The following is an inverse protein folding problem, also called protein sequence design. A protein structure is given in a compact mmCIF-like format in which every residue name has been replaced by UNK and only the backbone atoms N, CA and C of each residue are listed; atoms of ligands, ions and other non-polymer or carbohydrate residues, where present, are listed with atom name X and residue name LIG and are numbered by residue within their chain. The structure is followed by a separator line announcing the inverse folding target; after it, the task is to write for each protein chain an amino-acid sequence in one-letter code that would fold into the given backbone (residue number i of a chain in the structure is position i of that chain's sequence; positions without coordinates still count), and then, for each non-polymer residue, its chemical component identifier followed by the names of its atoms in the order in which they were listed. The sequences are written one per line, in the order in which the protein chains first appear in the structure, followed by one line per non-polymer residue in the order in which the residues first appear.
data_IF_363007200896
#
_entry.id   IF_363007200896
#
_cell.length_a   1.000
_cell.length_b   1.000
_cell.length_c   1.000
_cell.angle_alpha   90.00
_cell.angle_beta   90.00
_cell.angle_gamma   90.00
#
_symmetry.space_group_name_H-M   'P 1'
#
loop_
_entity.id
_entity.type
_entity.pdbx_description
1 polymer ?
#
# COMPACT_ATOMS: atom_id res chain seq x y z
N UNK A 1 -33.08 -12.60 32.00
CA UNK A 1 -32.08 -11.27 31.73
C UNK A 1 -31.99 -11.26 30.36
N UNK A 2 -32.28 -9.93 29.29
CA UNK A 2 -32.41 -10.02 28.29
C UNK A 2 -30.82 -9.84 27.27
N UNK A 3 -30.87 -10.17 26.33
CA UNK A 3 -29.19 -10.53 25.66
C UNK A 3 -29.23 -8.84 25.03
N UNK A 4 -28.04 -8.70 25.41
CA UNK A 4 -27.54 -7.39 25.31
C UNK A 4 -26.21 -7.03 23.46
N UNK A 5 -27.23 -6.91 22.65
CA UNK A 5 -26.27 -6.53 21.19
C UNK A 5 -25.14 -6.24 20.89
N UNK A 6 -25.09 -7.27 20.00
CA UNK A 6 -24.16 -7.27 19.24
C UNK A 6 -24.19 -5.69 18.54
N UNK A 7 -23.97 -5.01 18.65
CA UNK A 7 -23.53 -3.92 18.48
C UNK A 7 -21.81 -3.37 18.04
N UNK A 8 -21.63 -3.90 16.93
CA UNK A 8 -19.99 -2.65 15.93
C UNK A 8 -20.70 -3.12 14.63
N UNK A 9 -20.46 -1.87 14.24
CA UNK A 9 -21.14 -1.80 13.01
C UNK A 9 -20.36 -2.24 12.00
N UNK A 10 -21.33 -2.13 10.96
CA UNK A 10 -20.14 -2.95 9.62
C UNK A 10 -18.68 -1.91 9.53
N UNK A 11 -17.84 -2.70 9.53
CA UNK A 11 -16.01 -1.56 9.40
C UNK A 11 -16.87 -0.90 8.29
N UNK A 12 -16.05 0.36 8.50
CA UNK A 12 -16.08 1.59 7.08
C UNK A 12 -15.84 0.89 5.66
N UNK A 13 -16.05 0.58 4.41
CA UNK A 13 -15.51 0.12 3.39
C UNK A 13 -14.91 1.06 2.96
N UNK A 14 -13.45 0.53 3.11
CA UNK A 14 -12.44 1.20 2.30
C UNK A 14 -12.87 1.74 1.41
N UNK A 15 -12.80 3.17 0.91
CA UNK A 15 -12.82 3.87 -0.11
C UNK A 15 -12.28 3.05 -1.46
N UNK A 16 -12.87 2.90 -2.33
CA UNK A 16 -12.11 1.93 -3.19
C UNK A 16 -10.84 2.76 -3.69
N UNK A 17 -10.09 1.78 -3.28
CA UNK A 17 -8.92 2.47 -3.84
C UNK A 17 -8.31 3.13 -5.08
N UNK A 18 -7.89 4.38 -5.60
CA UNK A 18 -8.31 5.14 -6.98
C UNK A 18 -7.35 4.81 -7.44
N UNK A 19 -6.25 3.75 -7.50
CA UNK A 19 -5.28 3.07 -8.26
C UNK A 19 -5.50 1.64 -8.60
N UNK A 20 -6.28 1.71 -7.89
CA UNK A 20 -7.03 -0.25 -8.59
C UNK A 20 -7.78 0.04 -9.10
N UNK A 21 -8.25 1.37 -10.06
CA UNK A 21 -9.32 1.72 -11.00
C UNK A 21 -8.25 1.54 -12.22
N UNK A 22 -7.02 1.94 -12.35
CA UNK A 22 -6.50 1.36 -13.89
C UNK A 22 -5.14 0.52 -13.30
N UNK A 23 -4.55 0.39 -12.35
CA UNK A 23 -3.52 -0.47 -11.83
C UNK A 23 -3.62 -1.48 -11.08
N UNK A 24 -3.33 -3.32 -11.37
CA UNK A 24 -3.83 -4.08 -10.57
C UNK A 24 -2.53 -4.44 -9.56
N UNK A 25 -3.06 -4.33 -8.12
CA UNK A 25 -2.02 -4.42 -7.06
C UNK A 25 -1.43 -5.87 -6.82
N UNK A 26 -0.09 -6.01 -6.83
CA UNK A 26 1.07 -7.00 -7.34
C UNK A 26 1.78 -7.14 -5.65
N UNK A 27 1.97 -6.19 -5.29
CA UNK A 27 2.77 -5.88 -3.41
C UNK A 27 2.17 -4.96 -2.99
N UNK A 28 2.30 -5.25 -1.68
CA UNK A 28 1.67 -4.63 -0.15
C UNK A 28 2.58 -4.68 0.66
N UNK A 29 3.41 -3.69 1.64
CA UNK A 29 3.90 -3.46 3.38
C UNK A 29 3.45 -2.80 3.43
N UNK A 30 3.58 -2.60 5.27
CA UNK A 30 3.40 -1.88 5.93
C UNK A 30 4.87 -2.06 6.97
N UNK A 31 4.61 -0.90 7.20
CA UNK A 31 5.90 -0.33 8.24
C UNK A 31 5.75 -1.32 9.40
N UNK A 32 6.80 -1.17 10.29
CA UNK A 32 6.79 -2.03 11.38
C UNK A 32 5.55 -1.86 12.63
N UNK A 33 5.07 -2.28 13.50
CA UNK A 33 3.77 -2.07 15.33
C UNK A 33 5.16 -1.00 15.80
N UNK A 34 4.40 -0.15 16.37
CA UNK A 34 5.24 0.78 16.97
C UNK A 34 5.96 2.38 15.92
N UNK A 35 6.15 2.03 14.85
CA UNK A 35 6.27 3.21 14.00
C UNK A 35 5.46 4.49 14.27
N UNK A 36 6.58 5.62 14.83
CA UNK A 36 5.56 6.78 15.35
C UNK A 36 4.60 7.26 14.19
N UNK A 37 4.85 7.09 12.80
CA UNK A 37 3.98 7.27 11.81
C UNK A 37 3.78 5.97 10.89
N UNK A 38 2.68 5.25 10.96
CA UNK A 38 2.57 3.97 10.16
C UNK A 38 2.22 4.15 8.87
N UNK A 39 2.71 3.82 7.72
CA UNK A 39 2.64 3.58 6.57
C UNK A 39 2.58 2.31 6.24
N UNK A 40 1.62 2.02 5.17
CA UNK A 40 1.31 1.19 4.11
C UNK A 40 1.71 1.65 2.82
N UNK A 41 2.67 0.79 1.85
CA UNK A 41 3.09 0.87 0.81
C UNK A 41 2.09 -0.25 -0.20
N UNK A 42 1.67 0.47 -1.40
CA UNK A 42 0.97 -1.03 -2.23
C UNK A 42 1.50 -0.63 -3.58
N UNK A 43 2.37 -2.10 -4.33
CA UNK A 43 2.42 -1.84 -5.59
C UNK A 43 1.97 -2.17 -6.26
N UNK A 44 1.53 -1.87 -7.29
CA UNK A 44 0.80 -1.92 -8.81
C UNK A 44 1.11 -2.39 -9.99
N UNK A 45 0.78 -2.76 -10.68
CA UNK A 45 0.73 -3.10 -12.36
C UNK A 45 0.43 -2.43 -13.50
N UNK A 46 0.09 -1.89 -14.22
CA UNK A 46 -0.42 -0.84 -15.31
C UNK A 46 -0.73 -2.34 -16.25
N UNK A 47 -1.47 -1.90 -17.02
CA UNK A 47 -1.93 -2.62 -17.85
C UNK A 47 -0.74 -2.18 -19.36
N UNK A 48 0.02 -1.19 -19.33
CA UNK A 48 0.94 -0.89 -20.15
C UNK A 48 2.43 -1.26 -19.58
N UNK A 49 2.65 -1.67 -18.75
CA UNK A 49 4.08 -2.08 -17.98
C UNK A 49 4.63 -1.79 -16.88
N UNK A 50 3.97 -0.05 -16.76
CA UNK A 50 4.26 0.57 -15.47
C UNK A 50 4.12 0.58 -14.36
N UNK A 51 4.88 1.15 -13.52
CA UNK A 51 4.44 0.05 -12.04
C UNK A 51 4.21 1.84 -11.10
N UNK A 52 3.47 1.23 -10.12
CA UNK A 52 2.38 2.38 -9.67
C UNK A 52 3.35 2.26 -8.09
N UNK A 53 3.56 3.00 -6.95
CA UNK A 53 3.49 2.76 -6.11
C UNK A 53 2.46 3.83 -5.20
N UNK A 54 1.40 3.27 -4.23
CA UNK A 54 0.49 4.23 -3.30
C UNK A 54 1.48 4.09 -2.01
N UNK A 55 1.74 4.95 -1.33
CA UNK A 55 2.38 5.49 -0.03
C UNK A 55 0.97 6.06 1.23
N UNK A 56 0.53 4.91 1.38
CA UNK A 56 -0.44 6.01 2.86
C UNK A 56 -0.13 5.92 3.74
N UNK A 57 -0.11 7.13 4.68
CA UNK A 57 0.42 7.77 5.97
C UNK A 57 -0.95 7.83 6.57
N UNK A 58 -0.43 6.63 8.13
CA UNK A 58 -2.02 6.72 8.70
C UNK A 58 -1.44 7.70 9.61
N UNK A 59 -2.46 8.97 9.77
CA UNK A 59 -2.42 9.93 10.99
C UNK A 59 -3.90 9.53 11.91
N UNK A 60 -3.31 9.28 13.17
CA UNK A 60 -4.69 8.73 14.19
C UNK A 60 -5.27 7.47 13.63
N UNK A 61 -6.41 7.16 14.55
CA UNK A 61 -7.10 6.45 14.37
C UNK A 61 -8.33 6.53 13.32
N UNK A 62 -8.34 7.50 12.89
CA UNK A 62 -9.55 7.78 11.76
C UNK A 62 -9.10 7.66 10.14
N UNK A 63 -9.87 7.19 9.08
CA UNK A 63 -8.97 6.45 8.14
C UNK A 63 -9.71 7.79 7.30
N UNK A 64 -10.39 9.11 7.88
CA UNK A 64 -10.19 10.25 6.93
C UNK A 64 -8.81 10.85 7.13
N UNK A 65 -8.14 10.53 7.79
CA UNK A 65 -6.69 11.53 7.97
C UNK A 65 -5.67 10.47 7.35
N UNK A 66 -5.95 9.70 6.32
CA UNK A 66 -4.88 8.74 5.34
C UNK A 66 -4.61 10.08 4.79
N UNK A 67 -3.38 10.51 4.90
CA UNK A 67 -2.65 11.18 3.59
C UNK A 67 -1.92 9.85 2.62
N UNK A 68 -2.26 10.05 1.49
CA UNK A 68 -2.01 9.06 0.50
C UNK A 68 -1.20 9.49 -0.64
N UNK A 69 0.28 9.40 -1.18
CA UNK A 69 0.85 9.68 -2.33
C UNK A 69 1.30 8.33 -3.14
N UNK A 70 1.50 9.17 -4.32
CA UNK A 70 1.69 8.09 -5.72
C UNK A 70 2.35 8.08 -6.56
N UNK A 71 3.49 7.59 -6.69
CA UNK A 71 4.58 7.36 -7.48
C UNK A 71 4.27 6.60 -8.41
N UNK A 72 4.58 7.25 -9.79
CA UNK A 72 4.75 6.43 -11.08
C UNK A 72 5.90 6.18 -11.49
N UNK A 73 6.45 4.64 -12.09
CA UNK A 73 7.72 4.43 -12.59
C UNK A 73 7.65 3.86 -13.95
N UNK A 74 8.39 3.92 -15.05
CA UNK A 74 8.05 3.54 -16.49
C UNK A 74 8.51 2.51 -16.52
N UNK A 75 9.61 1.66 -15.67
CA UNK A 75 9.63 -0.08 -15.60
C UNK A 75 10.23 -0.19 -14.94
N UNK A 76 10.48 -1.51 -14.27
CA UNK A 76 10.99 -2.13 -13.08
C UNK A 76 12.38 -2.29 -12.98
N UNK A 77 13.21 -1.49 -13.91
CA UNK A 77 14.76 -0.92 -13.76
C UNK A 77 14.43 0.36 -13.56
N UNK A 78 13.85 1.20 -13.32
CA UNK A 78 13.67 2.69 -12.92
C UNK A 78 13.12 2.40 -11.26
N UNK A 79 11.56 1.94 -11.15
CA UNK A 79 11.33 1.51 -10.09
C UNK A 79 12.53 0.57 -8.99
N UNK A 80 13.41 -0.14 -9.25
CA UNK A 80 14.47 -1.14 -8.48
C UNK A 80 15.53 0.17 -7.91
N UNK A 81 15.46 1.19 -9.02
CA UNK A 81 16.65 2.45 -9.12
C UNK A 81 16.05 3.18 -7.60
N UNK A 82 14.72 3.51 -7.54
CA UNK A 82 13.86 4.54 -6.55
C UNK A 82 14.30 3.45 -5.45
N UNK A 83 13.82 2.48 -5.31
CA UNK A 83 13.57 1.84 -4.05
C UNK A 83 15.12 1.21 -3.74
N UNK A 84 16.62 1.26 -4.05
CA UNK A 84 17.32 0.89 -3.72
C UNK A 84 18.27 2.29 -2.86
N UNK A 85 17.48 3.57 -3.95
CA UNK A 85 17.87 4.63 -3.25
C UNK A 85 17.53 5.07 -1.73
N UNK A 86 15.91 4.53 -1.63
CA UNK A 86 15.47 4.93 -0.43
C UNK A 86 16.24 3.92 0.64
N UNK A 87 16.89 2.98 0.36
CA UNK A 87 17.63 1.76 1.32
C UNK A 87 17.05 1.16 2.48
N UNK A 88 15.64 1.61 3.20
CA UNK A 88 14.85 1.20 4.41
C UNK A 88 14.06 -0.70 4.08
N UNK A 89 14.01 -0.61 4.88
CA UNK A 89 13.72 -1.84 5.19
C UNK A 89 12.30 -2.08 4.27
N UNK A 90 11.11 -1.35 4.11
CA UNK A 90 10.27 -0.72 3.73
C UNK A 90 10.15 -1.35 1.97
N UNK A 91 11.10 -0.53 1.29
CA UNK A 91 11.03 -0.73 0.32
C UNK A 91 11.67 -1.94 -0.07
N UNK A 92 12.27 -2.38 0.44
CA UNK A 92 13.16 -3.56 0.37
C UNK A 92 11.98 -4.90 0.29
N UNK A 93 11.06 -5.16 1.40
CA UNK A 93 9.96 -5.37 1.83
C UNK A 93 8.81 -5.27 0.61
N UNK A 94 8.66 -4.28 0.41
CA UNK A 94 7.96 -4.04 -1.38
C UNK A 94 8.25 -4.44 -2.31
N UNK A 95 9.34 -4.49 -2.61
CA UNK A 95 10.25 -5.42 -3.92
C UNK A 95 9.78 -7.15 -3.60
N UNK A 96 10.20 -7.68 -2.40
CA UNK A 96 10.08 -8.94 -2.26
C UNK A 96 8.26 -9.53 -2.06
N UNK A 97 7.42 -8.40 -1.96
CA UNK A 97 6.13 -8.71 -1.99
C UNK A 97 5.44 -8.68 -3.50
N UNK A 98 6.01 -7.89 -4.24
CA UNK A 98 5.58 -7.42 -5.51
C UNK A 98 6.30 -8.00 -6.97
N UNK A 99 7.61 -7.71 -6.71
CA UNK A 99 8.09 -8.37 -8.20
C UNK A 99 8.78 -9.61 -8.19
N UNK A 100 8.78 -10.13 -7.04
CA UNK A 100 9.49 -11.63 -6.83
C UNK A 100 8.40 -12.77 -7.00
N UNK A 101 7.19 -11.94 -6.74
CA UNK A 101 5.78 -13.09 -6.94
C UNK A 101 5.30 -13.02 -8.81
N UNK A 102 5.64 -12.11 -8.86
CA UNK A 102 5.28 -11.68 -10.20
C UNK A 102 5.91 -11.95 -11.56
N UNK A 103 6.91 -12.71 -11.13
CA UNK A 103 7.88 -13.59 -12.27
C UNK A 103 8.13 -14.76 -12.01
N UNK A 104 6.95 -15.48 -11.67
CA UNK A 104 6.93 -17.20 -11.33
C UNK A 104 6.00 -17.35 -12.43
#
# INVERSE_FOLDING_TARGET
MPESHDSSAPAPRPGRDPVSLFADPIGRTTSPPGDPVPVTQTLYRTPDGRYVIRTCLHRGADPVEEACDVMVYDGEAALREALSAGGDGLDRALIAAGLDRAGS
#
